data_IF_875186038056
#
_entry.id   IF_875186038056
#
_cell.length_a   1.000
_cell.length_b   1.000
_cell.length_c   1.000
_cell.angle_alpha   90.00
_cell.angle_beta   90.00
_cell.angle_gamma   90.00
#
_symmetry.space_group_name_H-M   'P 1'
#
loop_
_entity.id
_entity.type
_entity.pdbx_description
1 polymer ?
#
# COMPACT_ATOMS: atom_id res chain seq x y z
N UNK A 1 -10.98 20.13 -7.69
CA UNK A 1 -10.50 20.44 -8.87
C UNK A 1 -10.92 19.75 -10.05
N UNK A 2 -11.28 18.53 -10.45
CA UNK A 2 -12.09 17.68 -11.16
C UNK A 2 -13.41 17.97 -11.27
N UNK A 3 -14.14 17.54 -10.31
CA UNK A 3 -15.73 17.91 -10.52
C UNK A 3 -15.97 19.26 -10.34
N UNK A 4 -15.10 20.24 -9.95
CA UNK A 4 -15.68 21.52 -10.41
C UNK A 4 -15.04 21.98 -12.02
N UNK A 5 -14.31 21.22 -12.39
CA UNK A 5 -13.94 21.76 -14.02
C UNK A 5 -15.14 20.77 -14.96
N UNK A 6 -15.35 19.85 -14.72
CA UNK A 6 -16.53 18.68 -15.48
C UNK A 6 -17.82 18.67 -14.42
N UNK A 7 -18.36 19.60 -14.58
CA UNK A 7 -19.76 18.93 -13.67
C UNK A 7 -20.55 18.14 -13.65
N UNK A 8 -21.07 18.16 -15.12
CA UNK A 8 -21.54 16.61 -15.94
C UNK A 8 -21.68 16.15 -15.79
N UNK A 9 -20.07 15.18 -15.27
CA UNK A 9 -19.24 14.02 -15.12
C UNK A 9 -19.73 13.15 -13.89
N UNK A 10 -20.61 11.94 -14.27
CA UNK A 10 -20.98 11.42 -12.92
C UNK A 10 -19.60 10.48 -12.63
N UNK A 11 -18.97 10.77 -11.02
CA UNK A 11 -18.04 9.75 -10.76
C UNK A 11 -18.34 8.98 -10.02
N UNK A 12 -18.30 7.31 -9.84
CA UNK A 12 -18.75 6.50 -9.15
C UNK A 12 -17.73 6.00 -8.45
N UNK A 13 -17.65 5.88 -7.25
CA UNK A 13 -16.46 5.24 -6.85
C UNK A 13 -16.52 4.06 -6.05
N UNK A 14 -15.82 2.83 -6.23
CA UNK A 14 -15.94 1.63 -5.18
C UNK A 14 -14.64 1.17 -5.03
N UNK A 15 -14.87 0.93 -3.52
CA UNK A 15 -13.64 0.54 -2.48
C UNK A 15 -13.31 -0.97 -2.53
N UNK A 16 -12.43 -1.15 -3.21
CA UNK A 16 -11.95 -2.84 -3.65
C UNK A 16 -10.56 -3.30 -3.63
N UNK A 17 -10.56 -4.47 -3.33
CA UNK A 17 -8.93 -4.88 -3.41
C UNK A 17 -8.51 -5.13 -5.09
N UNK A 18 -7.10 -5.01 -5.23
CA UNK A 18 -6.03 -4.72 -6.18
C UNK A 18 -7.23 -6.08 -7.15
N UNK A 19 -6.95 -7.23 -6.94
CA UNK A 19 -7.36 -8.29 -7.52
C UNK A 19 -8.12 -8.38 -7.84
N UNK A 20 -9.53 -7.57 -7.30
CA UNK A 20 -10.68 -7.56 -7.61
C UNK A 20 -11.12 -6.40 -8.97
N UNK A 21 -10.07 -5.56 -8.95
CA UNK A 21 -10.03 -4.74 -10.15
C UNK A 21 -9.46 -5.42 -11.40
N UNK A 22 -9.06 -6.00 -11.69
CA UNK A 22 -8.56 -7.11 -12.75
C UNK A 22 -9.06 -7.23 -13.60
N UNK A 23 -10.14 -8.21 -13.30
CA UNK A 23 -11.69 -8.63 -14.41
C UNK A 23 -12.28 -7.10 -14.95
N UNK A 24 -13.03 -6.28 -14.16
CA UNK A 24 -13.28 -5.37 -14.64
C UNK A 24 -12.97 -4.55 -15.26
N UNK A 25 -11.65 -4.32 -15.23
CA UNK A 25 -11.04 -3.19 -16.13
C UNK A 25 -10.62 -3.95 -17.36
N UNK A 26 -10.24 -5.01 -17.55
CA UNK A 26 -9.88 -6.01 -18.42
C UNK A 26 -11.54 -6.06 -19.55
N UNK A 27 -12.80 -6.53 -19.00
CA UNK A 27 -13.60 -6.23 -19.51
C UNK A 27 -14.45 -4.96 -19.96
N UNK A 28 -13.89 -4.01 -19.69
CA UNK A 28 -14.00 -2.50 -19.71
C UNK A 28 -15.67 -1.93 -18.89
N UNK A 29 -15.40 -2.79 -17.86
CA UNK A 29 -16.94 -2.23 -16.77
C UNK A 29 -16.39 -1.36 -15.71
N UNK A 30 -15.32 -0.87 -15.91
CA UNK A 30 -14.20 -0.04 -14.90
C UNK A 30 -13.37 0.90 -16.21
N UNK A 31 -13.26 2.10 -15.89
CA UNK A 31 -12.37 3.15 -16.79
C UNK A 31 -11.20 2.97 -16.18
N UNK A 32 -11.23 3.13 -14.72
CA UNK A 32 -9.86 3.43 -14.13
C UNK A 32 -9.41 2.59 -12.74
N UNK A 33 -8.69 2.56 -12.52
CA UNK A 33 -8.35 1.15 -11.28
C UNK A 33 -7.50 1.99 -10.73
N UNK A 34 -7.40 2.27 -8.89
CA UNK A 34 -6.50 2.73 -8.52
C UNK A 34 -5.86 1.97 -7.48
N UNK A 35 -3.95 1.34 -7.77
CA UNK A 35 -3.93 0.43 -6.60
C UNK A 35 -2.78 0.81 -5.81
N UNK A 36 -2.30 0.45 -4.51
CA UNK A 36 -1.08 0.48 -3.84
C UNK A 36 -0.08 -0.23 -3.98
N UNK A 37 0.19 -0.39 -5.60
CA UNK A 37 1.40 -1.69 -5.23
C UNK A 37 3.24 -1.52 -6.35
N UNK A 38 3.79 -1.66 -5.61
CA UNK A 38 5.55 -1.58 -6.84
C UNK A 38 4.82 -2.65 -8.02
N UNK A 39 4.28 -3.42 -8.05
CA UNK A 39 4.12 -4.37 -8.84
C UNK A 39 2.67 -4.50 -10.00
N UNK A 40 2.00 -3.83 -10.31
CA UNK A 40 0.16 -4.20 -11.19
C UNK A 40 0.99 -4.39 -12.59
N UNK A 41 0.63 -5.85 -12.63
CA UNK A 41 0.89 -6.85 -13.31
C UNK A 41 -0.07 -6.26 -14.23
N UNK A 42 -0.66 -5.16 -14.82
CA UNK A 42 -1.72 -4.68 -15.55
C UNK A 42 -0.54 -4.14 -16.51
N UNK A 43 -1.36 -4.63 -18.52
CA UNK A 43 -0.37 -3.83 -19.29
C UNK A 43 0.02 -2.18 -19.17
N UNK A 44 -1.16 -1.68 -18.61
CA UNK A 44 -0.86 -0.06 -18.97
C UNK A 44 -1.44 0.26 -17.59
N UNK A 45 -0.21 1.17 -16.70
CA UNK A 45 -0.12 1.81 -15.79
C UNK A 45 0.73 2.87 -15.70
N UNK A 46 0.31 3.99 -15.18
CA UNK A 46 0.83 5.28 -14.85
C UNK A 46 1.06 5.50 -13.59
N UNK A 47 2.26 6.58 -12.72
CA UNK A 47 2.34 6.17 -11.25
C UNK A 47 1.55 8.10 -11.26
N UNK A 48 0.31 7.56 -10.49
CA UNK A 48 -0.57 9.46 -10.49
C UNK A 48 0.35 9.98 -9.07
N UNK A 49 0.61 9.26 -8.00
CA UNK A 49 1.16 9.62 -6.80
C UNK A 49 2.42 8.66 -6.27
N UNK A 50 3.19 9.43 -5.63
CA UNK A 50 4.39 8.68 -4.45
C UNK A 50 4.41 9.07 -3.98
N UNK A 51 4.14 7.75 -2.16
CA UNK A 51 3.80 8.04 -1.08
C UNK A 51 5.03 7.69 -0.07
N UNK A 52 5.78 8.17 0.67
CA UNK A 52 6.66 7.87 1.72
C UNK A 52 5.87 6.44 2.49
N UNK A 53 6.88 5.45 2.86
CA UNK A 53 6.70 4.34 3.82
C UNK A 53 7.33 5.26 5.27
N UNK A 54 5.92 5.37 5.88
CA UNK A 54 6.15 5.80 7.48
C UNK A 54 6.32 4.55 8.84
N UNK A 55 6.93 4.56 9.36
CA UNK A 55 7.44 3.86 10.36
C UNK A 55 6.49 4.32 11.59
N UNK A 56 5.51 4.30 12.55
CA UNK A 56 4.64 4.00 13.61
C UNK A 56 5.42 3.49 14.26
N UNK A 57 5.89 4.39 15.66
CA UNK A 57 6.22 4.27 16.86
C UNK A 57 5.87 4.96 17.88
N UNK A 58 5.76 4.07 18.96
CA UNK A 58 5.56 4.76 20.45
C UNK A 58 6.18 6.22 20.89
N UNK A 59 5.38 7.25 21.30
CA UNK A 59 6.47 8.49 21.57
C UNK A 59 7.71 8.10 22.36
N UNK A 60 7.62 7.15 23.32
CA UNK A 60 8.57 6.88 24.18
C UNK A 60 9.64 5.76 23.40
N UNK A 61 9.35 5.45 22.24
CA UNK A 61 10.44 4.62 21.83
C UNK A 61 11.70 4.95 21.06
N UNK A 62 12.98 5.29 21.34
CA UNK A 62 14.08 5.78 20.77
C UNK A 62 13.88 6.10 19.76
N UNK A 63 13.94 5.61 19.04
CA UNK A 63 13.49 5.70 17.19
C UNK A 63 12.01 6.83 17.21
N UNK A 64 11.76 7.52 18.22
CA UNK A 64 10.72 8.64 17.61
C UNK A 64 11.30 10.47 18.06
N UNK A 65 12.38 9.82 18.45
CA UNK A 65 13.55 10.96 18.39
C UNK A 65 14.10 11.36 17.02
N UNK A 66 14.44 10.23 15.98
CA UNK A 66 14.73 10.33 14.55
C UNK A 66 14.13 10.62 13.57
N UNK A 67 14.62 11.51 12.89
CA UNK A 67 13.97 12.33 11.60
C UNK A 67 13.39 11.07 10.60
N UNK A 68 14.44 10.41 10.46
CA UNK A 68 14.10 9.32 9.64
C UNK A 68 14.97 7.81 10.10
N UNK A 69 14.16 6.74 10.10
CA UNK A 69 14.71 5.40 10.53
C UNK A 69 15.21 4.48 9.19
N UNK A 70 16.00 4.04 9.31
CA UNK A 70 16.54 3.08 8.43
C UNK A 70 16.09 1.92 8.24
N UNK A 71 15.63 0.94 7.42
CA UNK A 71 15.01 -0.26 7.48
C UNK A 71 15.54 -1.10 8.28
N UNK A 72 17.06 -1.53 8.85
CA UNK A 72 17.35 -2.10 9.31
C UNK A 72 16.82 -2.08 11.08
N UNK A 73 17.04 -0.43 11.49
CA UNK A 73 16.70 -0.31 12.63
C UNK A 73 15.56 -0.71 13.47
N UNK A 74 14.39 -0.25 12.18
CA UNK A 74 13.21 -0.57 12.62
C UNK A 74 12.87 -2.38 12.69
N UNK A 75 13.33 -2.86 12.00
CA UNK A 75 13.25 -4.27 11.44
C UNK A 75 12.62 -5.08 12.78
N UNK A 76 13.05 -5.13 13.91
CA UNK A 76 12.71 -5.78 14.95
C UNK A 76 11.84 -6.38 15.74
N UNK A 77 10.67 -5.63 15.10
CA UNK A 77 9.14 -6.17 15.53
C UNK A 77 8.51 -4.97 14.33
N UNK A 78 8.21 -5.48 13.73
CA UNK A 78 7.25 -5.15 12.61
C UNK A 78 5.48 -5.27 12.85
N UNK A 79 4.75 -4.03 12.79
CA UNK A 79 3.32 -4.83 13.08
C UNK A 79 2.60 -4.35 11.61
N UNK A 80 2.85 -5.51 10.98
CA UNK A 80 1.91 -5.50 9.77
C UNK A 80 0.47 -5.60 9.30
N UNK A 81 -0.06 -4.73 8.28
CA UNK A 81 -1.62 -5.23 8.32
C UNK A 81 -1.68 -6.86 7.56
N UNK A 82 -3.22 -6.87 8.10
CA UNK A 82 -3.49 -8.68 7.85
C UNK A 82 -3.29 -8.62 6.37
N UNK A 83 -2.62 -9.72 5.95
CA UNK A 83 -1.67 -10.10 4.29
C UNK A 83 -2.83 -10.70 3.49
N UNK A 84 -4.06 -11.55 4.15
CA UNK A 84 -5.42 -11.94 3.93
C UNK A 84 -6.64 -10.98 3.69
N UNK A 85 -6.41 -9.75 4.15
CA UNK A 85 -7.24 -8.81 3.69
C UNK A 85 -6.66 -7.19 2.83
N UNK A 86 -5.38 -7.31 2.43
CA UNK A 86 -4.86 -6.11 1.83
C UNK A 86 -4.55 -6.31 0.21
N UNK A 87 -4.34 -5.44 0.10
CA UNK A 87 -3.79 -4.77 -1.48
C UNK A 87 -2.82 -5.32 -2.26
N UNK A 88 -1.77 -6.39 -0.94
CA UNK A 88 -0.80 -7.08 -1.75
C UNK A 88 0.30 -6.23 -1.12
N UNK A 89 0.50 -5.46 -0.36
CA UNK A 89 0.94 -4.36 0.25
C UNK A 89 1.95 -4.59 1.00
N UNK A 90 1.45 -6.07 1.67
CA UNK A 90 2.36 -6.56 2.85
C UNK A 90 3.77 -7.13 2.35
N UNK A 91 3.26 -8.47 1.12
CA UNK A 91 4.13 -8.65 0.58
C UNK A 91 5.63 -7.99 0.29
N UNK A 92 5.00 -6.61 -0.95
CA UNK A 92 5.91 -5.82 -1.21
C UNK A 92 6.83 -4.88 -0.30
N UNK A 93 6.36 -4.67 1.25
CA UNK A 93 6.73 -4.35 2.10
C UNK A 93 7.76 -5.58 2.73
N UNK A 94 7.49 -6.49 2.94
CA UNK A 94 8.43 -7.58 2.95
C UNK A 94 9.69 -8.04 2.13
N UNK A 95 9.04 -8.17 0.47
CA UNK A 95 10.05 -8.14 -0.56
C UNK A 95 10.97 -6.90 -0.48
N UNK A 96 10.70 -5.40 -0.26
CA UNK A 96 11.49 -4.30 -0.16
C UNK A 96 12.32 -4.87 0.82
N UNK A 97 11.92 -4.88 2.13
CA UNK A 97 12.62 -5.19 3.21
C UNK A 97 13.76 -5.96 3.07
N UNK A 98 13.94 -7.46 2.33
CA UNK A 98 14.31 -8.52 2.26
C UNK A 98 15.74 -8.33 0.83
N UNK A 99 15.32 -7.18 -0.08
CA UNK A 99 16.05 -6.82 -1.21
C UNK A 99 17.47 -6.19 -0.32
N UNK A 100 16.73 -5.10 0.99
CA UNK A 100 17.82 -4.72 1.48
C UNK A 100 18.79 -5.46 2.73
N UNK A 101 18.33 -6.36 2.33
CA UNK A 101 19.23 -7.55 3.52
C UNK A 101 18.59 -7.87 4.67
N UNK A 102 17.52 -7.14 4.78
CA UNK A 102 16.14 -7.58 6.54
C UNK A 102 15.34 -8.30 6.34
N UNK A 103 15.37 -9.32 7.64
CA UNK A 103 14.32 -10.35 7.47
C UNK A 103 13.44 -9.85 8.53
N UNK A 104 12.35 -9.72 8.46
CA UNK A 104 11.54 -8.59 9.55
C UNK A 104 11.50 -9.72 10.54
N UNK A 105 11.02 -9.70 11.98
CA UNK A 105 10.60 -10.51 12.49
C UNK A 105 8.78 -9.90 13.04
N UNK A 106 8.29 -10.54 12.22
CA UNK A 106 6.64 -10.46 12.42
C UNK A 106 6.13 -10.70 13.81
N UNK A 107 6.32 -9.73 14.47
CA UNK A 107 5.81 -9.78 15.31
C UNK A 107 4.19 -10.09 16.14
N UNK A 108 3.18 -9.56 15.13
CA UNK A 108 1.77 -9.48 15.00
C UNK A 108 0.76 -9.58 14.11
N UNK A 109 -0.06 -10.39 13.57
CA UNK A 109 -0.67 -10.11 12.81
C UNK A 109 -2.14 -9.52 13.27
N UNK A 110 -2.72 -8.90 12.50
CA UNK A 110 -4.00 -7.86 12.90
C UNK A 110 -5.25 -7.98 11.83
N UNK A 111 -5.72 -8.98 12.19
CA UNK A 111 -7.13 -9.62 11.63
C UNK A 111 -8.09 -8.53 12.12
N UNK A 112 -9.05 -7.99 11.07
CA UNK A 112 -10.38 -7.10 11.29
C UNK A 112 -11.42 -7.97 12.21
N UNK A 113 -11.74 -7.54 13.04
CA UNK A 113 -12.72 -7.60 14.07
C UNK A 113 -13.87 -7.47 13.26
#
# INVERSE_FOLDING_TARGET
>A
MFRQRLPDVHILTRETNTREQIVPLSEGLWIWGCCAILNCRTPAWERVLREPLLAMVPANHPLARQPSVSGGAGARALRLFDPHVGTGLYDDILGLLRRYGHTPKIAREVGRQ
#
